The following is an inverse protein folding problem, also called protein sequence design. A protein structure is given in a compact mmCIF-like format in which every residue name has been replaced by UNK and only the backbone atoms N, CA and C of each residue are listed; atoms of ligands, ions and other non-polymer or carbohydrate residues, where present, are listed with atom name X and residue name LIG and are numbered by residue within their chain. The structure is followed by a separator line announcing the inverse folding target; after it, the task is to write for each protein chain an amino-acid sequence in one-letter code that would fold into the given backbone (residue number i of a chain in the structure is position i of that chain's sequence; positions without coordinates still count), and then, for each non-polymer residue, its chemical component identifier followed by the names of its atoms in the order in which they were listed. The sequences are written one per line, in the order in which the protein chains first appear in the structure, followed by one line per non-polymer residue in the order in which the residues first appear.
data_IF_351155597235
#
_entry.id   IF_351155597235
#
_cell.length_a   1.000
_cell.length_b   1.000
_cell.length_c   1.000
_cell.angle_alpha   90.00
_cell.angle_beta   90.00
_cell.angle_gamma   90.00
#
_symmetry.space_group_name_H-M   'P 1'
#
loop_
_entity.id
_entity.type
_entity.pdbx_description
1 polymer ?
#
# COMPACT_ATOMS: atom_id res chain seq x y z
N UNK A 1 -18.38 16.07 -23.63
CA UNK A 1 -16.96 16.10 -23.49
C UNK A 1 -15.95 16.81 -21.99
N UNK A 2 -16.28 15.73 -21.34
CA UNK A 2 -15.74 15.52 -19.99
C UNK A 2 -14.64 15.02 -19.81
N UNK A 3 -13.58 15.01 -19.13
CA UNK A 3 -12.37 14.60 -18.31
C UNK A 3 -12.94 13.17 -17.43
N UNK A 4 -11.79 12.42 -17.63
CA UNK A 4 -12.03 10.93 -16.35
C UNK A 4 -10.78 10.67 -15.94
N UNK A 5 -10.07 10.00 -15.10
CA UNK A 5 -8.78 9.49 -14.65
C UNK A 5 -8.68 8.04 -15.13
N UNK A 6 -7.41 7.69 -15.74
CA UNK A 6 -7.98 6.19 -16.27
C UNK A 6 -6.06 5.81 -15.26
N UNK A 7 -6.13 4.95 -14.32
CA UNK A 7 -5.13 4.42 -13.60
C UNK A 7 -4.22 3.42 -14.42
N UNK A 8 -3.12 3.01 -14.28
CA UNK A 8 -2.07 2.03 -14.35
C UNK A 8 -1.03 2.04 -14.07
N UNK A 9 -0.91 0.89 -13.67
CA UNK A 9 0.14 0.27 -12.72
C UNK A 9 1.16 -0.02 -13.46
N UNK A 10 2.57 -0.15 -13.58
CA UNK A 10 3.32 -0.78 -14.26
C UNK A 10 3.21 -1.96 -15.59
N UNK A 11 2.71 -2.76 -14.63
CA UNK A 11 2.16 -4.04 -15.45
C UNK A 11 0.81 -3.67 -16.32
N UNK A 12 -0.07 -3.16 -16.11
CA UNK A 12 -0.88 -2.81 -17.36
C UNK A 12 -0.46 -1.36 -17.74
N UNK A 13 0.64 -0.52 -17.55
CA UNK A 13 1.06 0.27 -18.67
C UNK A 13 1.89 -0.74 -19.62
N UNK A 14 2.83 -1.33 -19.23
CA UNK A 14 3.56 -2.14 -19.70
C UNK A 14 3.22 -2.75 -21.08
N UNK A 15 1.59 -3.47 -20.66
CA UNK A 15 0.90 -4.81 -21.34
C UNK A 15 0.39 -3.73 -22.72
N UNK A 16 -0.44 -1.93 -22.26
CA UNK A 16 -1.06 -1.57 -22.67
C UNK A 16 -0.35 -0.97 -23.89
N UNK A 17 1.20 -0.34 -23.99
CA UNK A 17 2.09 0.16 -24.60
C UNK A 17 2.30 -0.72 -25.75
N UNK A 18 2.62 -2.33 -25.27
CA UNK A 18 2.77 -3.64 -25.91
C UNK A 18 1.95 -3.77 -26.98
N UNK A 19 0.59 -3.29 -26.52
CA UNK A 19 -0.62 -3.43 -26.84
C UNK A 19 -0.64 -2.51 -28.66
N UNK A 20 -1.99 -2.92 -29.50
CA UNK A 20 -2.75 -1.76 -30.23
C UNK A 20 -3.04 -0.94 -29.69
N UNK A 21 -3.27 -0.25 -28.02
CA UNK A 21 -3.64 1.07 -27.58
C UNK A 21 -4.98 1.30 -27.87
N UNK A 22 -5.61 0.46 -28.43
CA UNK A 22 -7.08 0.64 -28.98
C UNK A 22 -8.57 0.69 -27.87
N UNK A 23 -7.97 -0.16 -26.67
CA UNK A 23 -8.52 -0.29 -26.03
C UNK A 23 -7.69 -0.40 -24.03
N UNK A 24 -9.13 0.32 -23.62
CA UNK A 24 -8.58 0.38 -22.05
C UNK A 24 -9.90 -0.54 -21.11
N UNK A 25 -9.21 -0.71 -20.32
CA UNK A 25 -10.00 -1.58 -19.15
C UNK A 25 -10.11 -1.08 -17.54
N UNK A 26 -11.55 -1.88 -17.28
CA UNK A 26 -11.67 -1.14 -15.97
C UNK A 26 -12.36 -2.89 -14.97
N UNK A 27 -12.42 -2.80 -14.04
CA UNK A 27 -13.04 -4.05 -12.94
C UNK A 27 -14.19 -3.77 -12.58
N UNK A 28 -14.42 -4.90 -12.68
CA UNK A 28 -16.07 -4.98 -12.67
C UNK A 28 -16.75 -4.06 -11.50
N UNK A 29 -16.38 -4.12 -10.63
CA UNK A 29 -16.86 -3.06 -9.60
C UNK A 29 -16.70 -1.42 -10.29
N UNK A 30 -16.25 -1.30 -10.79
CA UNK A 30 -15.94 -0.05 -11.77
C UNK A 30 -16.75 0.52 -12.92
N UNK A 31 -18.50 -0.86 -13.03
CA UNK A 31 -19.24 -0.88 -14.14
C UNK A 31 -20.20 0.70 -14.30
N UNK A 32 -20.06 0.68 -12.79
CA UNK A 32 -21.65 1.72 -12.16
C UNK A 32 -20.78 3.02 -13.15
N UNK A 33 -19.56 3.32 -12.62
CA UNK A 33 -19.15 4.56 -12.93
C UNK A 33 -18.96 4.39 -14.40
N UNK A 34 -17.75 3.49 -15.42
CA UNK A 34 -18.04 3.78 -16.71
C UNK A 34 -19.45 3.86 -17.78
N UNK A 35 -20.58 3.18 -16.85
CA UNK A 35 -21.79 3.62 -17.65
C UNK A 35 -22.11 5.33 -17.89
N UNK A 36 -20.90 5.85 -17.00
CA UNK A 36 -21.55 7.64 -17.24
C UNK A 36 -20.16 8.17 -17.75
N UNK A 37 -20.07 7.35 -18.29
CA UNK A 37 -18.37 7.82 -19.97
C UNK A 37 -19.54 7.93 -21.02
N UNK A 38 -19.37 9.04 -22.08
CA UNK A 38 -19.68 9.33 -23.20
C UNK A 38 -18.55 9.13 -24.49
N UNK A 39 -19.33 8.74 -25.47
CA UNK A 39 -18.56 8.53 -26.77
C UNK A 39 -17.75 10.25 -26.86
N UNK A 40 -16.76 10.28 -27.27
CA UNK A 40 -15.83 11.41 -27.33
C UNK A 40 -15.46 11.98 -25.75
N UNK A 41 -15.77 11.48 -24.54
CA UNK A 41 -15.23 11.60 -23.73
C UNK A 41 -13.42 11.30 -23.40
N UNK A 42 -12.48 12.08 -22.40
CA UNK A 42 -11.22 11.94 -22.80
C UNK A 42 -10.90 11.29 -21.39
N UNK A 43 -9.67 10.25 -21.42
CA UNK A 43 -9.35 9.57 -20.13
C UNK A 43 -8.01 10.07 -20.21
N UNK A 44 -7.61 10.75 -19.18
CA UNK A 44 -6.09 10.86 -18.75
C UNK A 44 -5.71 10.01 -18.06
N UNK A 45 -4.37 9.46 -18.74
CA UNK A 45 -4.03 8.73 -17.75
C UNK A 45 -2.44 9.14 -16.90
N UNK A 46 -2.88 8.25 -15.89
CA UNK A 46 -1.42 8.50 -14.81
C UNK A 46 -0.75 6.79 -14.24
N UNK A 47 0.34 7.03 -14.43
CA UNK A 47 1.03 5.63 -13.72
C UNK A 47 1.48 5.86 -12.45
N UNK A 48 0.66 5.14 -11.61
CA UNK A 48 0.45 5.65 -10.24
C UNK A 48 1.78 5.27 -9.59
N UNK A 49 2.66 3.90 -9.71
CA UNK A 49 3.95 3.80 -9.00
C UNK A 49 4.76 4.82 -9.18
N UNK A 50 4.75 5.71 -10.38
CA UNK A 50 5.90 6.03 -10.67
C UNK A 50 5.53 7.87 -10.62
N UNK A 51 4.03 7.95 -10.49
CA UNK A 51 3.18 9.12 -9.67
C UNK A 51 3.35 10.04 -11.04
N UNK A 52 3.34 9.40 -12.21
CA UNK A 52 3.12 10.46 -13.44
C UNK A 52 2.24 10.57 -14.20
N UNK A 53 1.94 11.28 -15.29
CA UNK A 53 1.02 11.52 -16.31
C UNK A 53 1.72 11.13 -17.58
N UNK A 54 0.98 10.06 -17.81
CA UNK A 54 1.71 9.81 -19.13
C UNK A 54 0.73 9.52 -20.58
N UNK A 55 -0.51 9.98 -20.72
CA UNK A 55 -1.32 10.05 -21.85
C UNK A 55 -2.61 10.20 -21.81
N UNK A 56 -3.22 10.47 -22.94
CA UNK A 56 -4.97 10.93 -23.75
C UNK A 56 -5.27 10.00 -24.22
N UNK A 57 -6.34 9.36 -24.03
CA UNK A 57 -7.11 8.67 -24.53
C UNK A 57 -8.79 9.61 -25.34
N UNK A 58 -9.02 9.12 -26.16
CA UNK A 58 -10.29 9.63 -26.60
C UNK A 58 -11.27 8.37 -26.65
N UNK A 59 -12.65 8.25 -25.75
CA UNK A 59 -13.77 7.14 -25.67
C UNK A 59 -14.11 7.02 -27.07
N UNK A 60 -14.05 5.77 -27.96
CA UNK A 60 -14.91 5.98 -29.45
C UNK A 60 -15.89 4.32 -28.88
N UNK A 61 -16.00 3.97 -28.14
CA UNK A 61 -17.16 3.52 -27.90
C UNK A 61 -18.31 3.22 -26.66
N UNK A 62 -19.36 2.86 -26.47
CA UNK A 62 -19.89 2.77 -25.05
C UNK A 62 -19.06 1.97 -24.36
N UNK A 63 -19.48 1.43 -23.17
CA UNK A 63 -18.79 0.67 -22.33
C UNK A 63 -19.46 -1.11 -22.50
N UNK A 64 -18.99 -1.82 -22.48
CA UNK A 64 -18.62 -3.16 -22.87
C UNK A 64 -18.33 -3.71 -21.74
N UNK A 65 -18.65 -5.41 -21.57
CA UNK A 65 -17.93 -6.21 -20.97
C UNK A 65 -17.63 -7.30 -21.93
N UNK A 66 -16.02 -7.45 -21.75
CA UNK A 66 -15.23 -8.65 -22.55
C UNK A 66 -14.08 -9.13 -21.87
N UNK A 67 -14.19 -10.65 -21.29
CA UNK A 67 -13.36 -11.41 -20.59
C UNK A 67 -12.12 -11.98 -21.28
N UNK A 68 -11.67 -11.55 -22.77
CA UNK A 68 -10.38 -11.98 -23.32
C UNK A 68 -9.22 -11.28 -22.57
N UNK A 69 -8.37 -11.98 -22.41
CA UNK A 69 -7.39 -11.27 -21.18
C UNK A 69 -6.21 -10.31 -22.45
N UNK A 70 -5.92 -8.96 -21.68
CA UNK A 70 -5.04 -8.21 -22.67
C UNK A 70 -4.59 -7.31 -22.13
N UNK A 71 -4.43 -7.51 -20.63
CA UNK A 71 -3.33 -6.72 -19.48
C UNK A 71 -2.80 -8.11 -18.96
N UNK A 72 -3.59 -8.94 -18.50
CA UNK A 72 -2.38 -10.56 -18.21
C UNK A 72 -2.42 -11.70 -19.21
N UNK A 73 -1.75 -12.66 -18.58
CA UNK A 73 -1.99 -13.71 -19.47
C UNK A 73 -3.09 -14.41 -19.51
N UNK A 74 -4.08 -14.66 -18.41
CA UNK A 74 -4.92 -14.88 -17.78
C UNK A 74 -5.68 -14.61 -16.82
N UNK A 75 -6.76 -14.97 -16.36
CA UNK A 75 -7.94 -14.35 -15.43
C UNK A 75 -7.91 -12.38 -15.30
N UNK A 76 -7.81 -12.21 -16.23
CA UNK A 76 -7.58 -10.59 -16.38
C UNK A 76 -8.79 -10.30 -15.71
N UNK A 77 -8.62 -8.59 -14.61
CA UNK A 77 -9.56 -8.61 -14.26
C UNK A 77 -10.32 -6.84 -14.33
N UNK A 78 -9.41 -6.90 -15.54
CA UNK A 78 -9.65 -5.74 -16.88
C UNK A 78 -10.75 -6.01 -17.83
N UNK A 79 -12.30 -6.17 -17.20
CA UNK A 79 -13.45 -6.69 -17.97
C UNK A 79 -14.50 -5.69 -18.58
N UNK A 80 -14.45 -4.79 -17.84
CA UNK A 80 -14.82 -3.11 -18.54
C UNK A 80 -14.75 -2.65 -19.26
N UNK A 81 -14.97 -2.80 -20.45
CA UNK A 81 -13.86 -2.03 -21.46
C UNK A 81 -14.70 -0.73 -22.40
N UNK A 82 -13.60 -0.35 -23.13
CA UNK A 82 -14.20 0.45 -23.67
C UNK A 82 -13.04 0.94 -25.12
N UNK A 83 -13.41 1.16 -26.29
CA UNK A 83 -12.57 1.30 -27.43
C UNK A 83 -11.95 2.69 -27.50
N UNK A 84 -10.84 2.78 -27.39
CA UNK A 84 -10.02 4.50 -28.06
C UNK A 84 -9.28 4.66 -28.68
N UNK A 85 -8.94 5.80 -28.86
CA UNK A 85 -8.08 6.45 -29.69
C UNK A 85 -6.78 6.97 -29.05
N UNK A 86 -5.65 6.84 -28.95
CA UNK A 86 -4.59 6.93 -28.44
C UNK A 86 -4.69 8.81 -28.93
N UNK A 87 -4.75 9.94 -28.25
CA UNK A 87 -4.40 11.05 -28.55
C UNK A 87 -3.00 11.60 -28.37
N UNK A 88 -2.41 11.39 -27.34
CA UNK A 88 -1.22 11.33 -26.69
C UNK A 88 -0.43 10.09 -25.91
N UNK A 89 0.53 9.69 -26.02
CA UNK A 89 1.15 8.55 -25.16
C UNK A 89 2.32 8.93 -25.24
N UNK A 90 3.45 8.93 -23.65
CA UNK A 90 4.30 8.95 -23.79
C UNK A 90 4.72 7.61 -23.02
N UNK A 91 6.71 7.40 -23.32
CA UNK A 91 6.83 6.53 -23.02
C UNK A 91 7.32 7.20 -21.20
N UNK A 92 7.66 6.15 -20.71
CA UNK A 92 8.05 6.23 -18.70
C UNK A 92 8.97 7.23 -18.68
N UNK A 93 9.90 7.35 -19.30
CA UNK A 93 10.97 8.58 -19.48
C UNK A 93 10.64 9.80 -19.23
N UNK A 94 9.43 9.93 -20.31
CA UNK A 94 8.35 11.50 -20.64
C UNK A 94 7.62 11.70 -20.19
N UNK A 95 6.97 11.07 -19.26
CA UNK A 95 5.86 10.52 -18.51
C UNK A 95 6.09 12.17 -17.41
N UNK A 96 5.21 12.87 -16.96
CA UNK A 96 5.37 14.18 -16.46
C UNK A 96 4.59 13.64 -15.05
N UNK A 97 5.71 13.63 -13.89
CA UNK A 97 6.08 13.93 -12.48
C UNK A 97 4.86 14.75 -12.31
N UNK A 98 3.97 14.54 -11.14
CA UNK A 98 2.62 15.24 -10.69
C UNK A 98 3.77 16.60 -10.32
N UNK A 99 4.24 15.76 -9.00
CA UNK A 99 5.35 17.10 -8.35
C UNK A 99 5.98 17.84 -9.13
N UNK A 100 5.70 17.64 -10.60
CA UNK A 100 6.47 18.70 -11.03
C UNK A 100 5.61 20.43 -10.78
N UNK A 101 6.80 21.63 -11.01
CA UNK A 101 5.77 22.79 -11.05
C UNK A 101 4.92 22.83 -11.90
N UNK A 102 5.11 22.60 -13.23
CA UNK A 102 4.71 22.79 -13.63
C UNK A 102 3.35 22.21 -14.38
N UNK A 103 3.32 21.38 -13.44
CA UNK A 103 1.65 20.50 -13.16
C UNK A 103 1.41 20.62 -11.49
N UNK A 104 2.36 20.94 -10.56
CA UNK A 104 1.68 20.90 -8.85
C UNK A 104 0.91 21.79 -8.88
N UNK A 105 1.70 22.96 -9.39
CA UNK A 105 1.55 25.02 -9.20
C UNK A 105 -0.31 24.94 -10.37
N UNK A 106 -0.43 24.05 -11.17
CA UNK A 106 -1.61 24.01 -11.78
C UNK A 106 -3.05 23.59 -11.70
N UNK A 107 -3.03 22.51 -11.06
CA UNK A 107 -4.00 21.93 -10.78
C UNK A 107 -4.95 22.00 -9.97
N UNK A 108 -6.45 22.00 -9.80
CA UNK A 108 -6.99 22.75 -9.01
C UNK A 108 -6.98 22.06 -7.35
N UNK A 109 -6.57 20.81 -7.39
CA UNK A 109 -6.42 19.67 -6.21
C UNK A 109 -5.39 19.69 -5.84
N UNK A 110 -4.00 20.22 -6.41
CA UNK A 110 -2.90 20.62 -5.62
C UNK A 110 -2.42 21.87 -5.68
N UNK A 111 -2.83 22.93 -6.20
CA UNK A 111 -2.40 24.48 -6.47
C UNK A 111 -1.72 24.91 -4.69
N UNK A 112 -2.91 24.53 -3.82
CA UNK A 112 -3.19 25.01 -2.59
C UNK A 112 -2.96 24.53 -1.76
N UNK A 113 -2.35 23.24 -1.94
CA UNK A 113 -1.64 22.07 -0.92
C UNK A 113 0.15 22.09 -1.41
N UNK A 114 0.92 21.83 -0.06
CA UNK A 114 2.02 21.73 0.14
C UNK A 114 3.20 20.52 -0.97
N UNK A 115 3.73 20.35 -1.54
CA UNK A 115 4.62 19.57 -2.13
C UNK A 115 4.51 18.27 -1.49
N UNK A 116 4.49 18.14 0.12
CA UNK A 116 4.76 17.64 0.86
C UNK A 116 3.74 16.86 1.41
N UNK A 117 3.47 15.72 1.77
CA UNK A 117 1.81 15.34 2.41
C UNK A 117 1.25 14.21 1.19
N UNK A 118 0.45 13.53 1.32
CA UNK A 118 -0.40 12.82 1.03
C UNK A 118 -1.73 12.74 0.74
N UNK A 119 -2.36 14.07 1.38
CA UNK A 119 -3.44 15.01 1.29
C UNK A 119 -4.08 15.65 -0.74
N UNK A 120 -2.78 15.15 -1.24
CA UNK A 120 -3.57 15.69 -3.07
C UNK A 120 -3.80 14.07 -3.82
N UNK A 121 -3.67 13.56 -3.11
CA UNK A 121 -3.72 11.67 -3.56
C UNK A 121 -5.51 11.52 -3.53
N UNK A 122 -6.04 12.07 -3.02
CA UNK A 122 -7.60 11.44 -2.80
C UNK A 122 -8.35 11.58 -4.25
N UNK A 123 -8.44 12.78 -5.25
CA UNK A 123 -8.50 12.61 -6.85
C UNK A 123 -8.29 11.65 -7.41
N UNK A 124 -6.98 10.61 -6.95
CA UNK A 124 -6.12 9.77 -7.89
C UNK A 124 -6.44 8.57 -7.31
N UNK A 125 -7.12 8.31 -6.52
CA UNK A 125 -7.44 7.06 -5.58
C UNK A 125 -8.32 5.79 -7.18
N UNK A 126 -9.11 6.42 -7.71
CA UNK A 126 -10.18 5.04 -8.64
C UNK A 126 -10.15 5.96 -9.89
N UNK A 127 -9.90 5.06 -10.99
CA UNK A 127 -10.38 5.64 -11.90
C UNK A 127 -11.73 5.65 -12.21
N UNK A 128 -12.05 6.45 -13.40
CA UNK A 128 -13.06 6.75 -13.70
C UNK A 128 -13.61 7.63 -12.54
N UNK A 129 -13.25 8.94 -11.80
CA UNK A 129 -12.90 9.75 -11.13
C UNK A 129 -13.41 10.62 -12.51
N UNK A 130 -14.09 11.53 -12.25
CA UNK A 130 -14.60 13.15 -13.40
C UNK A 130 -13.15 13.81 -12.73
N UNK A 131 -12.34 14.28 -13.56
CA UNK A 131 -11.93 15.86 -13.30
C UNK A 131 -12.34 16.59 -13.68
N UNK A 132 -12.06 17.71 -12.63
CA UNK A 132 -11.99 19.33 -13.07
C UNK A 132 -11.91 19.61 -14.81
N UNK A 133 -12.76 20.40 -15.39
CA UNK A 133 -12.95 20.79 -16.83
C UNK A 133 -11.55 21.66 -17.01
N UNK A 134 -11.14 22.44 -16.43
CA UNK A 134 -9.95 23.17 -15.99
C UNK A 134 -8.91 21.91 -15.66
N UNK A 135 -8.41 21.64 -15.30
CA UNK A 135 -7.37 20.27 -15.08
C UNK A 135 -7.58 19.12 -16.51
N UNK A 136 -8.44 18.95 -16.78
CA UNK A 136 -8.61 17.83 -17.88
C UNK A 136 -7.80 18.49 -19.04
N UNK A 137 -8.32 19.85 -19.12
CA UNK A 137 -8.01 20.65 -20.68
C UNK A 137 -6.45 21.10 -20.35
N UNK A 138 -6.27 21.06 -19.07
CA UNK A 138 -5.07 21.86 -18.44
C UNK A 138 -3.73 20.11 -19.12
N UNK A 139 -4.17 19.38 -18.54
CA UNK A 139 -2.87 17.85 -18.54
C UNK A 139 -2.90 17.35 -20.04
N UNK A 140 -4.84 17.52 -20.88
CA UNK A 140 -4.43 17.28 -22.29
C UNK A 140 -3.28 18.22 -23.49
N UNK A 141 -3.40 19.52 -23.00
CA UNK A 141 -2.59 20.32 -23.49
C UNK A 141 -1.31 19.78 -23.54
N UNK A 142 -0.94 19.48 -22.29
CA UNK A 142 0.29 19.01 -21.67
C UNK A 142 1.00 18.08 -21.82
N UNK A 143 0.29 16.86 -21.90
CA UNK A 143 0.92 15.51 -22.47
C UNK A 143 0.95 15.99 -24.02
N UNK A 144 0.20 16.45 -24.73
CA UNK A 144 0.23 16.81 -26.49
C UNK A 144 1.71 17.12 -26.50
N UNK A 145 1.95 18.39 -25.77
CA UNK A 145 2.93 19.48 -25.92
C UNK A 145 4.19 18.27 -25.84
N UNK A 146 4.20 18.12 -24.65
CA UNK A 146 5.54 17.09 -24.10
C UNK A 146 5.79 15.79 -25.29
N UNK A 147 4.87 15.47 -26.06
CA UNK A 147 4.78 14.13 -26.86
C UNK A 147 5.77 14.65 -27.84
N UNK A 148 5.92 15.81 -28.67
CA UNK A 148 6.29 16.74 -29.95
C UNK A 148 7.74 16.93 -29.18
N UNK A 149 8.45 17.40 -27.93
CA UNK A 149 9.45 18.19 -27.89
C UNK A 149 9.86 18.30 -26.09
N UNK A 150 9.42 17.11 -25.73
CA UNK A 150 9.32 17.23 -23.85
C UNK A 150 10.68 16.86 -23.51
N UNK A 151 10.73 17.67 -22.19
CA UNK A 151 11.54 17.05 -20.92
C UNK A 151 11.62 15.78 -21.16
N UNK A 152 12.82 15.11 -20.41
CA UNK A 152 12.76 13.90 -19.66
C UNK A 152 12.97 13.78 -18.70
N UNK A 153 12.21 13.14 -18.09
CA UNK A 153 12.57 12.90 -16.00
C UNK A 153 12.53 11.56 -16.30
N UNK A 154 13.91 11.45 -15.50
CA UNK A 154 14.87 9.47 -15.49
C UNK A 154 13.58 9.03 -14.54
N UNK A 155 13.92 7.74 -14.73
CA UNK A 155 13.20 6.42 -14.33
C UNK A 155 14.50 5.87 -13.86
N UNK A 156 14.54 5.15 -12.32
CA UNK A 156 15.57 4.23 -12.00
C UNK A 156 15.10 2.97 -12.36
N UNK A 157 15.66 2.23 -13.79
CA UNK A 157 15.36 1.34 -13.89
C UNK A 157 15.62 -0.20 -13.11
N UNK A 158 16.72 0.39 -11.91
CA UNK A 158 16.21 -0.96 -10.94
C UNK A 158 15.14 -1.09 -10.29
N UNK A 159 14.33 0.34 -9.63
CA UNK A 159 13.10 0.16 -8.84
C UNK A 159 11.72 0.15 -9.90
N UNK A 160 11.81 0.51 -11.17
CA UNK A 160 10.84 -0.03 -11.81
C UNK A 160 10.67 -1.18 -12.26
N UNK A 161 11.66 -2.14 -12.58
CA UNK A 161 11.78 -3.45 -12.40
C UNK A 161 11.34 -4.36 -11.58
N UNK A 162 11.58 -4.10 -10.43
CA UNK A 162 10.84 -4.31 -8.78
C UNK A 162 9.42 -4.46 -9.02
N UNK A 163 8.81 -3.15 -9.32
CA UNK A 163 7.55 -2.86 -9.88
C UNK A 163 6.85 -4.24 -11.01
N UNK A 164 7.42 -4.71 -12.12
CA UNK A 164 7.02 -5.50 -12.81
C UNK A 164 7.20 -7.02 -12.35
N UNK A 165 8.59 -6.91 -11.75
CA UNK A 165 8.99 -8.84 -11.48
C UNK A 165 7.92 -9.10 -10.44
N UNK A 166 7.41 -8.67 -9.21
CA UNK A 166 6.60 -9.21 -8.47
C UNK A 166 5.62 -10.82 -8.76
N UNK A 167 6.29 -11.21 -9.98
CA UNK A 167 5.78 -12.58 -10.59
C UNK A 167 6.71 -13.46 -9.86
N UNK A 168 6.75 -14.38 -8.90
CA UNK A 168 7.93 -15.49 -8.28
C UNK A 168 6.92 -16.67 -9.15
N UNK A 169 7.78 -17.44 -10.11
CA UNK A 169 7.90 -18.50 -10.83
C UNK A 169 8.78 -19.52 -9.27
N UNK A 170 7.97 -20.53 -9.00
CA UNK A 170 8.77 -22.07 -8.66
C UNK A 170 8.79 -22.90 -9.40
N UNK A 171 9.70 -24.04 -9.06
CA UNK A 171 9.21 -25.37 -9.86
C UNK A 171 8.84 -26.17 -9.51
N UNK A 172 8.23 -26.51 -8.45
CA UNK A 172 7.41 -27.26 -8.19
C UNK A 172 5.95 -27.02 -7.47
N UNK A 173 4.77 -27.62 -8.56
CA UNK A 173 3.34 -27.70 -8.54
C UNK A 173 2.50 -26.37 -8.25
N UNK A 174 1.77 -26.04 -9.81
CA UNK A 174 1.06 -25.04 -10.00
C UNK A 174 -0.61 -25.57 -8.55
N UNK A 175 -0.41 -24.65 -7.74
CA UNK A 175 -1.27 -24.49 -7.02
C UNK A 175 -1.62 -23.17 -7.43
N UNK A 176 -2.75 -22.60 -8.26
CA UNK A 176 -3.28 -21.61 -8.51
C UNK A 176 -3.95 -20.51 -7.26
N UNK A 177 -2.69 -19.99 -6.55
CA UNK A 177 -3.38 -19.00 -5.85
C UNK A 177 -3.25 -17.92 -6.15
N UNK A 178 -4.16 -17.63 -7.45
CA UNK A 178 -4.28 -15.96 -7.82
C UNK A 178 -4.41 -14.85 -6.49
N UNK A 179 -3.04 -14.32 -6.15
CA UNK A 179 -3.65 -13.07 -5.04
C UNK A 179 -4.09 -12.30 -6.15
N UNK A 180 -5.54 -11.95 -5.67
CA UNK A 180 -6.02 -10.62 -6.53
C UNK A 180 -4.94 -9.48 -6.28
N UNK A 181 -4.79 -8.88 -7.30
CA UNK A 181 -3.70 -7.91 -7.18
C UNK A 181 -4.19 -6.73 -6.55
N UNK A 182 -4.22 -6.30 -5.78
CA UNK A 182 -4.97 -5.50 -4.28
C UNK A 182 -4.03 -3.85 -5.27
N UNK A 183 -4.68 -3.35 -6.50
CA UNK A 183 -4.90 -2.23 -6.89
C UNK A 183 -5.39 -0.77 -6.09
N UNK A 184 -5.20 -0.99 -4.91
CA UNK A 184 -5.37 0.20 -4.11
C UNK A 184 -3.61 0.47 -3.54
N UNK A 185 -2.59 0.23 -4.19
CA UNK A 185 -1.29 1.12 -4.45
C UNK A 185 -1.41 2.24 -3.97
N UNK A 186 -1.44 2.91 -2.81
CA UNK A 186 -1.23 4.42 -2.44
C UNK A 186 -0.37 4.93 -3.54
N UNK A 187 -0.32 5.94 -3.90
CA UNK A 187 0.28 6.59 -4.97
C UNK A 187 1.99 7.06 -4.25
N UNK A 188 2.55 6.38 -3.94
CA UNK A 188 4.49 6.31 -3.91
C UNK A 188 4.66 7.45 -4.82
N UNK A 189 4.99 8.58 -4.24
CA UNK A 189 6.16 8.66 -4.42
C UNK A 189 6.49 10.22 -4.00
N UNK A 190 8.08 10.06 -3.22
CA UNK A 190 8.40 11.53 -2.51
C UNK A 190 7.68 11.34 -1.38
N UNK A 191 7.98 10.81 -0.56
CA UNK A 191 7.69 10.22 1.20
C UNK A 191 8.60 9.49 2.04
N UNK A 192 9.74 8.61 0.77
CA UNK A 192 9.67 7.64 2.00
C UNK A 192 11.27 8.19 3.15
N UNK A 193 11.77 9.29 3.29
CA UNK A 193 11.85 10.36 4.06
C UNK A 193 11.42 10.69 4.90
N UNK A 194 10.06 10.57 5.24
CA UNK A 194 9.02 11.26 6.29
C UNK A 194 8.02 10.14 6.80
N UNK A 195 7.69 9.45 5.92
CA UNK A 195 6.90 8.23 6.28
C UNK A 195 7.57 7.10 6.68
N UNK A 196 8.29 6.60 6.06
CA UNK A 196 10.01 5.96 6.85
C UNK A 196 10.19 6.50 8.52
N UNK A 197 10.23 7.83 8.36
CA UNK A 197 10.64 8.07 9.77
C UNK A 197 9.57 8.14 10.55
N UNK A 198 8.08 8.20 10.21
CA UNK A 198 6.83 8.53 11.30
C UNK A 198 6.82 6.37 11.72
N UNK A 199 7.10 5.86 11.14
CA UNK A 199 6.68 4.81 11.06
C UNK A 199 8.10 3.94 11.69
N UNK A 200 9.16 4.71 11.82
CA UNK A 200 10.28 4.49 12.76
C UNK A 200 9.37 4.97 14.37
N UNK A 201 9.11 6.08 14.05
CA UNK A 201 8.89 6.82 15.12
C UNK A 201 7.87 5.91 16.12
N UNK A 202 6.59 5.14 15.21
CA UNK A 202 6.06 4.17 16.01
C UNK A 202 6.38 3.06 16.54
N UNK A 203 7.37 2.47 15.97
CA UNK A 203 8.61 1.72 16.21
C UNK A 203 8.64 2.25 17.72
N UNK A 204 9.35 3.19 17.71
CA UNK A 204 9.95 3.78 18.98
C UNK A 204 9.14 3.97 20.21
N UNK A 205 7.94 4.27 19.82
CA UNK A 205 6.81 4.88 21.08
C UNK A 205 6.61 3.22 21.16
N UNK A 206 6.31 2.07 20.81
CA UNK A 206 5.82 0.87 21.08
C UNK A 206 6.93 0.25 22.04
N UNK A 207 8.25 0.74 21.56
CA UNK A 207 9.43 0.15 22.12
C UNK A 207 9.22 0.95 23.54
N UNK A 208 9.52 2.00 23.88
CA UNK A 208 9.38 2.69 24.96
C UNK A 208 8.28 2.94 25.53
N UNK A 209 6.76 1.95 25.24
CA UNK A 209 6.25 1.92 25.95
C UNK A 209 6.27 0.32 26.58
N UNK A 210 6.01 -0.39 25.39
CA UNK A 210 6.86 -1.70 26.27
C UNK A 210 8.23 -1.97 27.18
N UNK A 211 9.04 -1.11 27.62
CA UNK A 211 9.96 -1.30 28.04
C UNK A 211 9.33 -0.43 29.54
N UNK A 212 8.71 0.54 29.45
CA UNK A 212 7.94 1.09 30.94
C UNK A 212 6.98 0.18 31.41
N UNK A 213 6.76 -0.38 30.90
CA UNK A 213 5.76 -1.77 31.15
C UNK A 213 6.42 -2.93 31.66
N UNK A 214 7.59 -3.24 31.25
CA UNK A 214 8.56 -4.20 32.46
C UNK A 214 8.78 -5.52 31.15
N UNK A 215 8.61 -4.77 29.78
CA UNK A 215 8.75 -6.08 29.06
C UNK A 215 10.60 -6.25 28.27
N UNK A 216 10.75 -7.31 27.43
CA UNK A 216 12.00 -7.64 26.20
C UNK A 216 11.41 -7.24 25.14
N UNK A 217 11.89 -6.72 24.37
CA UNK A 217 11.87 -6.12 22.69
C UNK A 217 12.73 -6.49 21.74
N UNK A 218 12.28 -6.98 20.88
CA UNK A 218 12.65 -7.56 19.70
C UNK A 218 11.93 -6.50 18.40
N UNK A 219 13.17 -6.27 18.15
CA UNK A 219 13.12 -5.10 16.73
C UNK A 219 13.76 -6.16 15.17
N UNK A 220 13.23 -5.84 14.06
CA UNK A 220 14.25 -6.37 12.99
C UNK A 220 15.41 -6.01 13.17
N UNK A 221 16.51 -6.79 12.44
CA UNK A 221 17.24 -5.95 12.25
C UNK A 221 18.03 -4.72 11.88
N UNK A 222 17.21 -4.89 10.28
CA UNK A 222 16.99 -3.65 9.48
C UNK A 222 16.44 -2.22 9.91
N UNK A 223 16.14 -1.99 11.04
CA UNK A 223 15.28 -1.42 11.72
C UNK A 223 15.61 -0.51 12.96
N UNK A 224 16.65 -1.59 13.53
CA UNK A 224 17.08 -1.24 15.06
C UNK A 224 17.97 -0.09 15.11
N UNK A 225 18.91 0.29 13.81
CA UNK A 225 19.49 1.21 14.13
C UNK A 225 19.23 2.46 13.89
N UNK A 226 17.62 2.63 13.13
CA UNK A 226 16.59 3.61 12.84
C UNK A 226 16.21 3.79 14.24
N UNK A 227 15.57 2.69 15.04
CA UNK A 227 14.52 2.91 15.91
C UNK A 227 15.32 3.61 16.99
N UNK A 228 16.60 3.05 17.47
CA UNK A 228 17.40 3.30 18.56
C UNK A 228 17.81 4.52 18.68
N UNK A 229 17.83 5.36 17.52
CA UNK A 229 17.70 7.26 17.38
C UNK A 229 16.59 7.85 18.17
N UNK A 230 15.74 6.85 18.25
CA UNK A 230 14.42 7.66 18.87
C UNK A 230 14.17 7.51 19.95
N UNK A 231 14.56 6.20 19.94
CA UNK A 231 14.57 5.35 21.43
C UNK A 231 15.99 4.86 21.87
N UNK A 232 16.21 4.96 23.39
CA UNK A 232 17.35 4.19 23.95
C UNK A 232 16.56 3.19 24.58
N UNK A 233 17.40 1.97 24.42
CA UNK A 233 17.02 0.55 25.94
C UNK A 233 17.90 0.99 26.98
N UNK A 234 17.21 0.74 27.75
CA UNK A 234 17.66 0.29 29.03
C UNK A 234 18.60 -1.21 29.03
N UNK A 235 19.48 -1.58 29.48
CA UNK A 235 20.43 -2.12 29.35
C UNK A 235 19.64 -3.53 29.78
N UNK A 236 19.63 -4.84 28.94
CA UNK A 236 19.15 -6.19 28.85
C UNK A 236 17.77 -6.10 28.35
N UNK A 237 16.85 -5.22 27.95
CA UNK A 237 15.69 -4.60 27.63
C UNK A 237 15.61 -5.11 26.01
N UNK A 238 16.45 -4.69 25.10
CA UNK A 238 16.45 -5.12 23.71
C UNK A 238 16.98 -6.18 23.18
N UNK A 239 16.86 -7.46 22.86
CA UNK A 239 16.88 -8.87 22.71
C UNK A 239 18.11 -9.16 20.96
N UNK A 240 19.02 -9.20 21.47
CA UNK A 240 20.05 -9.59 20.39
C UNK A 240 19.67 -10.78 19.47
N UNK A 241 18.96 -12.16 20.07
CA UNK A 241 18.74 -13.24 19.95
C UNK A 241 17.07 -13.47 20.17
N UNK A 242 15.91 -13.91 19.62
CA UNK A 242 14.53 -14.62 19.75
C UNK A 242 14.56 -15.70 20.51
N UNK A 243 14.35 -15.58 21.89
CA UNK A 243 14.65 -17.06 22.23
C UNK A 243 13.46 -17.60 22.02
N UNK A 244 13.36 -18.58 20.95
CA UNK A 244 12.66 -19.74 19.84
C UNK A 244 13.14 -20.47 19.47
N UNK A 245 12.28 -21.94 19.73
CA UNK A 245 13.62 -23.29 19.56
C UNK A 245 12.99 -23.56 18.17
N UNK A 246 13.43 -23.16 16.85
CA UNK A 246 12.58 -23.55 15.59
C UNK A 246 13.94 -23.49 14.69
N UNK A 247 13.64 -23.92 13.54
CA UNK A 247 14.36 -23.69 12.43
C UNK A 247 15.26 -22.68 11.88
N UNK A 248 15.94 -22.23 11.74
CA UNK A 248 16.92 -20.91 10.96
C UNK A 248 15.38 -20.25 9.80
N UNK A 249 15.27 -20.81 9.10
CA UNK A 249 14.34 -20.45 7.85
C UNK A 249 12.62 -20.25 8.39
N UNK A 250 12.34 -20.65 9.04
CA UNK A 250 10.96 -20.39 10.09
C UNK A 250 11.36 -19.02 10.82
N UNK A 251 12.28 -19.03 12.05
CA UNK A 251 12.58 -17.84 12.62
C UNK A 251 13.17 -16.84 11.63
N UNK A 252 13.54 -16.45 10.75
CA UNK A 252 13.92 -15.58 10.16
C UNK A 252 12.49 -14.92 9.55
N UNK A 253 11.27 -15.39 9.62
CA UNK A 253 9.85 -15.03 9.09
C UNK A 253 9.70 -14.10 10.60
N UNK A 254 9.56 -14.32 11.89
CA UNK A 254 9.22 -13.99 12.92
C UNK A 254 10.00 -12.56 13.07
N UNK A 255 11.04 -12.78 12.23
CA UNK A 255 12.82 -12.04 13.19
C UNK A 255 12.05 -10.43 12.50
N UNK A 256 11.09 -10.71 11.63
CA UNK A 256 10.98 -9.35 10.15
C UNK A 256 9.55 -8.73 11.01
N UNK A 257 9.01 -9.04 11.99
CA UNK A 257 7.69 -8.67 12.64
C UNK A 257 8.44 -7.41 13.11
N UNK A 258 7.31 -6.17 13.13
CA UNK A 258 8.02 -5.09 13.52
C UNK A 258 8.49 -4.68 14.90
N UNK A 259 7.71 -5.50 16.00
CA UNK A 259 8.16 -4.76 17.51
C UNK A 259 7.53 -5.86 18.31
N UNK A 260 8.17 -6.83 18.85
CA UNK A 260 7.41 -7.68 19.34
C UNK A 260 7.84 -7.57 21.00
N UNK A 261 6.60 -8.05 22.51
CA UNK A 261 7.01 -7.65 23.47
C UNK A 261 6.90 -8.90 24.10
N UNK A 262 8.11 -9.68 24.88
CA UNK A 262 8.18 -10.42 25.52
C UNK A 262 8.52 -10.26 26.70
N UNK A 263 7.55 -11.39 27.75
CA UNK A 263 8.01 -11.69 29.25
C UNK A 263 8.52 -13.00 28.90
N UNK A 264 9.76 -12.80 30.12
CA UNK A 264 10.31 -13.53 30.06
C UNK A 264 10.98 -14.37 28.49
N UNK A 265 10.79 -15.71 28.09
CA UNK A 265 10.98 -16.13 26.56
C UNK A 265 10.01 -16.11 26.00
N UNK A 266 8.91 -15.46 26.05
CA UNK A 266 7.50 -15.73 25.70
C UNK A 266 6.84 -14.62 25.00
N UNK A 267 6.42 -14.55 23.99
CA UNK A 267 6.03 -13.33 23.14
C UNK A 267 4.73 -12.80 23.85
N UNK A 268 4.04 -12.12 24.09
CA UNK A 268 2.79 -11.89 24.51
C UNK A 268 2.26 -10.96 23.50
N UNK A 269 2.86 -9.85 22.79
CA UNK A 269 2.47 -8.77 21.65
C UNK A 269 3.09 -8.87 20.52
N UNK A 270 2.41 -9.10 19.24
CA UNK A 270 3.08 -8.38 17.80
C UNK A 270 2.49 -7.53 17.35
N UNK A 271 3.39 -6.69 17.14
CA UNK A 271 2.81 -5.43 16.00
C UNK A 271 3.08 -5.72 14.85
N UNK A 272 3.03 -5.50 14.20
CA UNK A 272 3.14 -4.50 12.46
C UNK A 272 2.46 -3.16 12.38
N UNK A 273 3.34 -2.58 12.12
CA UNK A 273 3.19 -1.27 11.29
C UNK A 273 3.50 -1.11 10.37
N UNK A 274 2.18 -1.01 9.61
CA UNK A 274 1.37 -1.35 8.20
C UNK A 274 1.43 0.89 8.15
N UNK A 275 2.56 1.56 7.40
CA UNK A 275 2.66 2.61 6.30
C UNK A 275 2.71 2.60 4.78
N UNK A 276 3.43 1.71 3.85
CA UNK A 276 3.23 1.87 2.78
C UNK A 276 3.70 0.62 2.49
N UNK A 277 4.14 -0.41 3.73
CA UNK A 277 3.71 -1.97 3.17
C UNK A 277 2.71 -2.74 3.12
N UNK A 278 2.55 -4.33 2.43
CA UNK A 278 1.29 -4.84 2.34
C UNK A 278 0.91 -4.90 3.36
N UNK A 279 0.05 -4.62 4.06
CA UNK A 279 -0.88 -5.15 5.33
C UNK A 279 -1.01 -6.58 5.51
N UNK A 280 -1.04 -7.30 4.00
CA UNK A 280 -1.38 -8.99 3.87
C UNK A 280 -0.15 -9.67 4.01
N UNK A 281 1.13 -9.18 3.72
CA UNK A 281 2.29 -9.36 3.89
C UNK A 281 2.42 -9.57 5.69
N UNK A 282 2.32 -8.11 6.30
CA UNK A 282 2.44 -8.85 7.69
C UNK A 282 1.40 -9.63 8.40
N UNK A 283 0.21 -9.19 7.86
CA UNK A 283 -1.01 -10.79 8.50
C UNK A 283 -0.57 -12.31 7.95
N UNK A 284 0.51 -12.64 7.05
CA UNK A 284 1.39 -13.58 6.85
C UNK A 284 2.50 -14.03 7.69
N UNK A 285 3.22 -12.80 8.29
CA UNK A 285 4.30 -12.97 8.87
C UNK A 285 3.69 -13.21 10.97
N UNK A 286 2.61 -12.82 10.51
CA UNK A 286 1.46 -12.44 12.05
C UNK A 286 1.21 -14.19 12.15
N UNK A 287 0.44 -14.75 10.72
CA UNK A 287 -0.14 -16.19 10.65
C UNK A 287 0.80 -17.19 11.14
N UNK A 288 2.10 -17.16 10.10
CA UNK A 288 3.58 -17.83 10.11
C UNK A 288 3.78 -17.79 12.00
N UNK A 289 3.55 -17.09 12.29
CA UNK A 289 4.06 -16.52 14.10
C UNK A 289 3.24 -17.31 15.16
N UNK A 290 1.72 -17.66 14.35
CA UNK A 290 0.89 -18.07 15.42
C UNK A 290 0.88 -19.84 14.75
N UNK A 291 1.27 -20.24 14.15
CA UNK A 291 1.66 -21.62 13.71
C UNK A 291 2.69 -22.05 14.68
N UNK A 292 3.87 -21.68 14.56
CA UNK A 292 4.74 -22.26 15.29
C UNK A 292 4.32 -21.94 17.05
N UNK A 293 3.48 -20.98 17.42
CA UNK A 293 3.17 -21.09 18.74
C UNK A 293 1.47 -21.48 19.15
N UNK A 294 1.03 -22.49 18.50
CA UNK A 294 0.09 -22.96 18.53
C UNK A 294 -0.80 -22.90 19.92
N UNK A 295 0.39 -23.28 21.34
CA UNK A 295 -0.30 -22.68 22.55
C UNK A 295 0.25 -21.53 23.56
N UNK A 296 0.48 -20.37 22.92
CA UNK A 296 0.72 -19.27 23.21
C UNK A 296 -0.43 -18.23 23.20
N UNK A 297 -0.94 -17.53 24.03
CA UNK A 297 -1.75 -16.65 23.86
C UNK A 297 -0.92 -15.50 23.32
N UNK A 298 -1.12 -15.65 22.20
CA UNK A 298 -0.17 -14.05 21.49
C UNK A 298 -1.50 -12.61 21.19
N UNK A 299 -1.45 -11.92 21.61
CA UNK A 299 -2.25 -10.86 20.84
C UNK A 299 -1.84 -9.96 19.78
N UNK A 300 -2.36 -10.19 18.47
CA UNK A 300 -1.62 -9.23 17.48
C UNK A 300 -2.49 -7.74 16.86
N UNK A 301 -1.50 -7.12 16.67
CA UNK A 301 -2.04 -5.56 16.37
C UNK A 301 -1.35 -5.17 15.35
N UNK A 302 -2.19 -5.21 14.33
CA UNK A 302 -1.57 -4.13 13.02
C UNK A 302 -1.78 -2.65 13.75
N UNK A 303 -0.98 -1.78 13.56
CA UNK A 303 -0.79 -0.66 13.65
C UNK A 303 -0.76 0.12 12.69
N UNK A 304 -1.78 1.28 12.26
CA UNK A 304 -1.68 2.22 10.91
C UNK A 304 -2.17 3.38 11.67
N UNK A 305 -2.25 4.46 9.95
CA UNK A 305 -2.89 5.56 10.21
C UNK A 305 -4.60 5.09 10.10
N UNK A 306 -5.14 6.45 10.40
CA UNK A 306 -6.53 5.58 10.54
C UNK A 306 -7.19 6.07 9.38
N UNK A 307 -6.74 6.54 8.22
CA UNK A 307 -6.98 6.40 7.12
C UNK A 307 -7.36 5.03 6.45
N UNK A 308 -5.78 4.28 6.83
CA UNK A 308 -6.15 2.60 6.20
C UNK A 308 -7.04 1.63 7.00
N UNK A 309 -7.72 2.10 8.27
CA UNK A 309 -8.36 1.18 9.04
C UNK A 309 -9.13 0.72 8.38
N UNK A 310 -10.00 0.42 7.70
CA UNK A 310 -10.84 -0.30 6.77
C UNK A 310 -10.57 -0.95 6.01
N UNK A 311 -9.44 -0.30 5.12
CA UNK A 311 -8.48 -1.50 4.56
C UNK A 311 -8.06 -2.45 5.36
N UNK A 312 -7.37 -2.39 6.37
CA UNK A 312 -7.26 -3.36 7.80
C UNK A 312 -7.84 -4.01 7.83
N UNK A 313 -9.22 -3.48 8.15
CA UNK A 313 -10.41 -4.64 8.71
C UNK A 313 -10.38 -5.71 7.51
N UNK A 314 -10.74 -4.86 6.23
CA UNK A 314 -10.93 -6.01 4.77
C UNK A 314 -9.74 -7.18 4.32
N UNK A 315 -8.73 -6.45 5.20
CA UNK A 315 -7.90 -7.53 4.57
C UNK A 315 -7.62 -8.66 5.92
N UNK A 316 -8.24 -8.50 7.32
CA UNK A 316 -8.38 -9.28 8.51
C UNK A 316 -9.25 -10.29 8.21
N UNK A 317 -9.92 -9.75 7.26
CA UNK A 317 -11.44 -10.35 6.87
C UNK A 317 -11.14 -11.49 5.79
N UNK A 318 -9.99 -11.41 4.75
CA UNK A 318 -10.05 -12.46 3.92
C UNK A 318 -10.18 -13.83 4.04
N UNK A 319 -10.62 -14.76 2.80
CA UNK A 319 -10.96 -15.87 3.36
C UNK A 319 -10.07 -16.42 3.83
N UNK A 320 -8.53 -16.72 3.41
CA UNK A 320 -7.30 -17.03 3.39
C UNK A 320 -7.23 -17.51 5.32
N UNK A 321 -7.21 -16.14 5.83
CA UNK A 321 -7.21 -15.96 7.23
C UNK A 321 -8.76 -16.44 8.11
N UNK A 322 -9.58 -17.07 7.28
CA UNK A 322 -10.49 -17.34 8.48
C UNK A 322 -10.35 -18.81 8.69
N UNK A 323 -9.57 -19.47 8.16
CA UNK A 323 -9.46 -21.04 7.88
C UNK A 323 -8.24 -21.54 9.08
N UNK A 324 -7.81 -19.98 10.11
CA UNK A 324 -6.25 -20.91 10.73
C UNK A 324 -6.71 -21.55 12.04
N UNK A 325 -5.61 -22.48 12.35
CA UNK A 325 -5.74 -23.43 13.67
C UNK A 325 -6.81 -23.01 14.65
N UNK A 326 -6.49 -22.02 15.07
CA UNK A 326 -7.10 -20.92 15.93
C UNK A 326 -8.43 -20.22 15.99
N UNK A 327 -9.19 -20.36 14.57
CA UNK A 327 -10.12 -19.70 14.29
C UNK A 327 -10.10 -18.61 13.29
N UNK A 328 -10.61 -17.36 13.06
CA UNK A 328 -10.64 -16.29 12.15
C UNK A 328 -9.33 -15.44 12.72
N UNK A 329 -8.68 -14.89 12.06
CA UNK A 329 -7.33 -13.56 12.02
C UNK A 329 -8.36 -12.65 13.02
N UNK A 330 -9.33 -12.32 12.45
CA UNK A 330 -10.44 -10.85 12.88
C UNK A 330 -10.57 -11.76 14.33
N UNK A 331 -10.60 -12.59 15.08
CA UNK A 331 -10.89 -12.60 16.43
C UNK A 331 -9.90 -12.42 17.33
N UNK A 332 -8.33 -12.19 16.75
CA UNK A 332 -7.05 -11.86 17.77
C UNK A 332 -5.97 -11.12 17.38
N UNK A 333 -6.78 -10.21 16.36
CA UNK A 333 -5.59 -9.65 15.48
C UNK A 333 -6.61 -8.54 15.54
N UNK A 334 -5.96 -7.22 16.47
CA UNK A 334 -6.50 -6.03 16.32
C UNK A 334 -6.07 -4.67 15.77
N UNK A 335 -6.68 -3.79 15.16
CA UNK A 335 -6.38 -2.31 14.50
C UNK A 335 -5.79 -1.12 16.23
N UNK A 336 -4.83 -1.04 15.99
CA UNK A 336 -4.35 0.55 17.15
C UNK A 336 -4.14 1.44 15.68
N UNK A 337 -4.71 2.38 15.98
CA UNK A 337 -4.14 3.98 15.23
C UNK A 337 -3.24 4.56 15.92
N UNK A 338 -2.05 5.38 15.11
CA UNK A 338 -1.13 5.89 15.35
C UNK A 338 -1.16 6.80 16.40
N UNK A 339 -2.24 7.42 16.70
CA UNK A 339 -2.91 8.61 17.30
C UNK A 339 -2.81 8.05 18.41
N UNK A 340 -3.47 6.82 18.88
CA UNK A 340 -3.91 5.65 20.06
C UNK A 340 -2.44 5.27 20.58
N UNK A 341 -0.91 4.96 19.76
CA UNK A 341 -0.11 4.97 20.36
C UNK A 341 0.55 5.94 21.09
N UNK A 342 0.63 7.49 20.11
CA UNK A 342 0.98 8.38 20.78
C UNK A 342 -0.10 8.79 22.49
N UNK A 343 -1.23 9.05 22.32
CA UNK A 343 -1.82 9.16 23.35
C UNK A 343 -1.86 8.54 24.73
N UNK A 344 -1.20 6.74 24.34
CA UNK A 344 -0.63 5.79 25.51
C UNK A 344 0.57 6.23 25.60
N UNK A 345 1.12 6.32 24.79
CA UNK A 345 2.90 7.15 25.53
C UNK A 345 2.81 8.28 26.18
N UNK A 346 1.74 9.10 26.31
CA UNK A 346 1.54 10.36 27.03
C UNK A 346 1.18 10.48 28.46
N UNK A 347 0.69 9.27 28.52
CA UNK A 347 -0.69 9.11 29.89
C UNK A 347 0.72 8.95 31.13
N UNK A 348 0.45 9.76 32.14
CA UNK A 348 0.86 10.16 33.04
C UNK A 348 1.61 8.77 33.89
N UNK A 349 0.87 8.31 34.44
CA UNK A 349 0.84 6.65 35.02
C UNK A 349 1.40 5.45 34.40
N UNK A 350 2.15 5.52 32.85
CA UNK A 350 2.13 4.53 32.09
C UNK A 350 3.00 2.95 32.80
N UNK A 351 3.96 3.73 33.47
CA UNK A 351 4.62 2.75 34.65
C UNK A 351 3.37 1.74 35.83
N UNK A 352 2.35 2.23 36.16
CA UNK A 352 1.68 1.59 36.78
C UNK A 352 0.71 1.21 35.93
N UNK A 353 0.17 0.84 34.72
CA UNK A 353 -0.82 0.11 34.05
C UNK A 353 -0.24 -0.69 33.63
N UNK A 354 -1.61 -2.04 33.29
CA UNK A 354 -1.15 -2.91 33.06
C UNK A 354 -1.14 -3.24 31.72
N UNK A 355 -0.42 -3.93 30.63
CA UNK A 355 -0.90 -4.16 29.27
C UNK A 355 -1.82 -4.51 28.32
N UNK A 356 -3.06 -4.53 29.50
CA UNK A 356 -4.23 -4.44 29.29
C UNK A 356 -4.77 -3.49 29.22
N UNK A 357 -4.16 -2.41 29.04
CA UNK A 357 -4.69 -1.10 29.05
C UNK A 357 -4.67 -0.96 27.40
N UNK A 358 -4.13 -1.46 26.52
CA UNK A 358 -3.89 -1.66 24.96
C UNK A 358 -5.44 -1.75 24.72
N UNK A 359 -6.04 -2.75 25.33
CA UNK A 359 -7.52 -2.92 25.28
C UNK A 359 -8.29 -1.86 24.96
N UNK A 360 -8.32 -0.93 25.91
CA UNK A 360 -9.19 -0.05 25.65
C UNK A 360 -9.00 0.86 24.32
N UNK A 361 -7.74 1.17 23.99
CA UNK A 361 -7.43 1.24 22.11
C UNK A 361 -7.32 0.76 21.31
N UNK A 362 -7.83 -0.25 21.51
CA UNK A 362 -7.74 -1.48 20.28
C UNK A 362 -9.36 -1.76 19.67
N UNK A 363 -9.09 -1.40 18.30
CA UNK A 363 -10.82 -1.57 17.74
C UNK A 363 -10.50 -2.64 17.18
N UNK A 364 -11.34 -3.90 17.33
CA UNK A 364 -11.84 -5.02 16.41
C UNK A 364 -12.77 -4.79 15.02
N UNK A 365 -13.06 -5.80 14.42
CA UNK A 365 -13.60 -6.17 13.24
C UNK A 365 -15.28 -6.62 13.45
N UNK A 366 -15.78 -5.91 13.81
CA UNK A 366 -17.28 -5.64 13.85
C UNK A 366 -18.03 -7.04 13.08
#
# INVERSE_FOLDING_TARGET
MAYYLDLFSPITYEAFLSSPRDLTGFRIRQLKAARRIEIGDKLICYLTKLSRWFGVLEVSSEVFQDDTPRFYESDDPFIVRFKVKPISILEKEKAIPIKEPIVWDKLTFTREIPKHGSQWTGPLRSSLTQLDNEDGKFLEALLISQAQNGIVYSVDENEYQKYITKAIRTEHKTVAVSVPEDDNDEIGQKHEGDEVRDSIKIQALLCKIGETMGFKLWLPKSDRSRVIKEWIPESGKLLDVLPLNYDQVTIKTIEQIDVLWLKRRSIVRAFEIEHTTSIYSGLLRMADLLALQPNMDIKLHIVSPVDRREKVFSEIQRPVFSLLEKGPMSEFCTYLSYDSIKDLSEQKYLKRLSDTVLEDYEEVVE
#
